data_IF_854131054724
#
_entry.id   IF_854131054724
#
_cell.length_a   1.000
_cell.length_b   1.000
_cell.length_c   1.000
_cell.angle_alpha   90.00
_cell.angle_beta   90.00
_cell.angle_gamma   90.00
#
_symmetry.space_group_name_H-M   'P 1'
#
loop_
_entity.id
_entity.type
_entity.pdbx_description
1 polymer ?
#
# COMPACT_ATOMS: atom_id res chain seq x y z
N UNK A 1 -4.13 9.54 32.99
CA UNK A 1 -3.33 10.95 32.28
C UNK A 1 -4.40 11.68 32.50
N UNK A 2 -5.78 11.14 32.32
CA UNK A 2 -6.94 12.07 32.67
C UNK A 2 -7.25 12.43 34.15
N UNK A 3 -7.04 11.53 34.66
CA UNK A 3 -7.12 11.62 36.26
C UNK A 3 -6.33 12.15 37.41
N UNK A 4 -4.82 12.58 36.87
CA UNK A 4 -3.62 13.13 37.40
C UNK A 4 -3.90 14.03 37.38
N UNK A 5 -4.52 15.09 36.27
CA UNK A 5 -4.44 16.65 35.90
C UNK A 5 -2.82 16.79 35.04
N UNK A 6 -2.98 15.65 34.17
CA UNK A 6 -1.29 15.81 33.30
C UNK A 6 -2.27 16.75 32.22
N UNK A 7 -1.43 17.48 31.60
CA UNK A 7 -1.84 17.98 29.99
C UNK A 7 -0.72 17.51 29.48
N UNK A 8 -1.18 16.76 28.39
CA UNK A 8 0.23 16.89 27.08
C UNK A 8 0.17 18.00 26.17
N UNK A 9 0.86 18.61 25.73
CA UNK A 9 1.23 19.82 25.03
C UNK A 9 1.20 19.26 24.20
N UNK A 10 0.37 19.19 23.20
CA UNK A 10 0.25 18.78 21.35
C UNK A 10 0.98 20.04 20.64
N UNK A 11 1.91 19.12 19.98
CA UNK A 11 2.89 20.00 19.20
C UNK A 11 2.30 20.33 18.31
N UNK A 12 1.88 22.11 17.24
CA UNK A 12 1.33 21.96 16.04
C UNK A 12 2.30 21.19 15.07
N UNK A 13 1.25 20.52 14.28
CA UNK A 13 2.06 20.01 12.89
C UNK A 13 2.58 20.89 12.19
N UNK A 14 3.81 21.65 11.59
CA UNK A 14 4.23 22.27 10.99
C UNK A 14 3.42 21.88 9.58
N UNK A 15 2.99 22.21 8.69
CA UNK A 15 2.50 22.01 7.38
C UNK A 15 3.48 22.82 6.46
N UNK A 16 4.22 21.89 5.61
CA UNK A 16 4.89 22.61 4.46
C UNK A 16 3.93 23.19 3.32
N UNK A 17 4.30 24.14 2.82
CA UNK A 17 3.10 24.73 1.77
C UNK A 17 3.02 24.12 0.79
N UNK A 18 2.76 22.79 -0.03
CA UNK A 18 3.16 21.85 -0.77
C UNK A 18 2.16 22.52 -2.05
N UNK A 19 3.34 23.21 -3.15
CA UNK A 19 2.39 23.93 -4.59
C UNK A 19 1.22 23.18 -5.20
N UNK A 20 0.45 23.53 -5.82
CA UNK A 20 -0.37 22.91 -6.62
C UNK A 20 0.23 21.75 -7.27
N UNK A 21 -0.80 20.77 -7.68
CA UNK A 21 0.17 19.26 -8.64
C UNK A 21 -0.47 19.89 -9.24
N UNK A 22 0.81 19.47 -10.82
CA UNK A 22 1.05 19.59 -12.19
C UNK A 22 -0.28 19.19 -12.79
N UNK A 23 -0.95 18.01 -11.79
CA UNK A 23 -1.80 17.02 -12.50
C UNK A 23 -2.88 16.53 -11.39
N UNK A 24 -4.15 16.38 -11.21
CA UNK A 24 -5.07 15.43 -10.50
C UNK A 24 -5.43 14.26 -11.16
N UNK A 25 -4.75 12.91 -10.89
CA UNK A 25 -5.52 11.82 -11.67
C UNK A 25 -6.65 11.90 -10.65
N UNK A 26 -7.71 11.05 -11.73
CA UNK A 26 -9.07 10.69 -11.28
C UNK A 26 -9.01 9.01 -10.18
N UNK A 27 -9.70 9.61 -8.94
CA UNK A 27 -9.67 8.66 -7.90
C UNK A 27 -10.73 7.16 -8.14
N UNK A 28 -10.60 6.37 -9.28
CA UNK A 28 -10.65 5.31 -10.33
C UNK A 28 -11.41 4.12 -9.04
N UNK A 29 -10.78 4.10 -8.57
CA UNK A 29 -11.13 3.03 -6.80
C UNK A 29 -12.43 3.54 -6.14
N UNK A 30 -12.43 4.88 -6.15
CA UNK A 30 -13.67 6.21 -5.26
C UNK A 30 -13.68 5.34 -3.80
N UNK A 31 -12.94 4.48 -3.23
CA UNK A 31 -12.70 3.98 -1.72
C UNK A 31 -13.63 2.71 -1.56
N UNK A 32 -13.61 1.97 -3.30
CA UNK A 32 -14.52 1.16 -2.75
C UNK A 32 -13.56 -0.24 -2.84
N UNK A 33 -12.99 -0.48 -1.90
CA UNK A 33 -12.01 -1.82 -1.60
C UNK A 33 -12.73 -3.19 -1.70
N UNK A 34 -14.03 -3.25 -2.19
CA UNK A 34 -14.52 -4.89 -2.26
C UNK A 34 -14.19 -5.22 -3.82
N UNK A 35 -14.13 -5.78 -3.87
CA UNK A 35 -14.55 -6.55 -5.41
C UNK A 35 -15.40 -7.92 -5.65
N UNK A 36 -16.41 -7.90 -6.48
CA UNK A 36 -17.56 -8.69 -6.69
C UNK A 36 -17.05 -10.06 -7.67
N UNK A 37 -15.45 -9.93 -7.91
CA UNK A 37 -15.08 -11.22 -8.43
C UNK A 37 -13.67 -11.72 -8.52
N UNK A 38 -12.81 -12.74 -8.13
CA UNK A 38 -11.16 -12.53 -7.91
C UNK A 38 -10.67 -12.10 -8.38
N UNK A 39 -9.60 -11.45 -8.75
CA UNK A 39 -8.99 -10.86 -9.46
C UNK A 39 -9.45 -9.15 -10.20
N UNK A 40 -10.18 -9.20 -9.36
CA UNK A 40 -10.94 -7.44 -10.62
C UNK A 40 -10.30 -6.60 -9.92
N UNK A 41 -9.62 -6.83 -8.47
CA UNK A 41 -9.05 -5.24 -8.01
C UNK A 41 -8.07 -5.85 -7.06
N UNK A 42 -6.84 -5.54 -6.95
CA UNK A 42 -5.80 -5.90 -6.38
C UNK A 42 -5.16 -4.58 -5.99
N UNK A 43 -4.87 -4.96 -4.38
CA UNK A 43 -3.75 -3.83 -3.76
C UNK A 43 -2.58 -4.10 -3.38
N UNK A 44 -1.54 -3.50 -3.51
CA UNK A 44 -0.24 -3.82 -3.29
C UNK A 44 0.49 -2.80 -2.21
N UNK A 45 1.47 -3.58 -0.98
CA UNK A 45 2.03 -2.68 -0.18
C UNK A 45 3.23 -3.18 -0.18
N UNK A 46 3.96 -2.46 0.63
CA UNK A 46 5.41 -2.52 0.89
C UNK A 46 5.53 -2.25 2.61
N UNK A 47 5.97 -3.36 3.22
CA UNK A 47 6.60 -3.29 4.45
C UNK A 47 7.21 -3.99 5.32
N UNK A 48 8.23 -3.39 5.65
CA UNK A 48 9.25 -3.59 6.61
C UNK A 48 9.36 -4.90 7.78
N UNK A 49 10.31 -5.69 7.49
CA UNK A 49 10.33 -7.19 8.40
C UNK A 49 11.57 -6.98 9.41
N UNK A 50 11.66 -6.88 10.24
CA UNK A 50 12.55 -6.77 11.44
C UNK A 50 13.21 -7.87 11.18
N UNK A 51 14.65 -8.37 10.75
CA UNK A 51 15.37 -9.59 10.75
C UNK A 51 16.37 -9.53 11.20
N UNK A 52 17.39 -9.95 12.55
CA UNK A 52 17.83 -9.70 13.18
C UNK A 52 18.72 -8.59 13.69
N UNK A 53 19.84 -7.89 12.95
CA UNK A 53 20.02 -6.89 13.02
C UNK A 53 20.02 -5.92 11.57
N UNK A 54 19.24 -6.19 10.45
CA UNK A 54 18.65 -5.43 9.65
C UNK A 54 17.20 -5.87 8.95
N UNK A 55 16.44 -5.11 8.49
CA UNK A 55 15.32 -4.53 7.48
C UNK A 55 15.60 -5.28 6.06
N UNK A 56 14.12 -6.20 6.34
CA UNK A 56 13.86 -6.78 4.36
C UNK A 56 12.55 -5.94 4.32
N UNK A 57 12.10 -5.76 3.38
CA UNK A 57 11.21 -5.56 2.38
C UNK A 57 10.01 -6.49 2.22
N UNK A 58 9.17 -6.72 2.47
CA UNK A 58 7.97 -7.62 1.99
C UNK A 58 6.87 -6.78 1.07
N UNK A 59 6.99 -6.84 -0.01
CA UNK A 59 5.88 -6.30 -1.19
C UNK A 59 4.71 -7.81 -1.41
N UNK A 60 3.84 -7.26 -1.12
CA UNK A 60 2.72 -8.34 -1.48
C UNK A 60 1.62 -7.57 -2.12
N UNK A 61 0.59 -8.37 -3.08
CA UNK A 61 -0.36 -7.94 -3.42
C UNK A 61 -1.61 -8.95 -2.92
N UNK A 62 -2.07 -8.13 -2.52
CA UNK A 62 -3.71 -8.72 -1.94
C UNK A 62 -5.05 -8.66 -3.20
N UNK A 63 -5.70 -9.62 -3.19
CA UNK A 63 -6.98 -9.58 -3.54
C UNK A 63 -8.51 -9.01 -3.23
N UNK A 64 -8.97 -7.85 -3.47
CA UNK A 64 -9.93 -7.97 -2.66
C UNK A 64 -11.55 -8.25 -2.37
N UNK A 65 -11.21 -9.56 -3.54
CA UNK A 65 -12.55 -10.21 -3.53
C UNK A 65 -12.75 -11.05 -1.82
N UNK A 66 -11.18 -11.72 -1.63
CA UNK A 66 -11.39 -12.46 -0.16
C UNK A 66 -10.45 -12.32 0.50
N UNK A 67 -9.45 -11.28 0.03
CA UNK A 67 -8.63 -10.89 1.12
C UNK A 67 -7.28 -11.61 1.38
N UNK A 68 -7.30 -12.32 0.23
CA UNK A 68 -6.00 -13.26 0.17
C UNK A 68 -4.91 -12.89 -0.85
N UNK A 69 -3.64 -12.87 0.05
CA UNK A 69 -2.20 -12.41 -0.76
C UNK A 69 -2.54 -13.96 -1.88
N UNK A 70 -2.03 -12.92 -3.12
CA UNK A 70 -2.14 -13.49 -4.36
C UNK A 70 -0.72 -13.50 -4.85
N UNK A 71 0.37 -12.77 -4.69
CA UNK A 71 1.89 -12.65 -4.66
C UNK A 71 2.58 -12.00 -3.76
N UNK A 72 3.80 -12.56 -3.38
CA UNK A 72 4.48 -11.52 -2.47
C UNK A 72 6.22 -11.67 -2.84
N UNK A 73 6.75 -10.94 -2.62
CA UNK A 73 8.18 -10.96 -2.72
C UNK A 73 8.86 -10.62 -1.56
N UNK A 74 10.53 -10.78 -0.82
CA UNK A 74 11.10 -10.17 0.07
C UNK A 74 11.70 -10.04 -0.51
N UNK A 75 12.88 -8.51 -0.04
CA UNK A 75 14.21 -8.32 -0.70
C UNK A 75 15.16 -7.30 0.68
N UNK A 76 16.26 -7.33 0.32
CA UNK A 76 17.10 -6.26 0.97
C UNK A 76 16.82 -4.64 0.59
N UNK A 77 16.43 -4.59 -0.26
CA UNK A 77 15.99 -3.16 -0.87
C UNK A 77 14.61 -2.82 -0.83
N UNK A 78 14.10 -2.22 -0.82
CA UNK A 78 13.12 -1.38 -1.21
C UNK A 78 13.25 -0.81 -3.14
N UNK A 79 13.16 -1.43 -4.14
CA UNK A 79 13.35 -0.78 -5.36
C UNK A 79 12.15 -1.48 -6.05
N UNK A 80 12.47 -0.90 -7.51
CA UNK A 80 11.69 -1.13 -8.64
C UNK A 80 11.31 -2.40 -9.01
N UNK A 81 12.51 -3.25 -8.58
CA UNK A 81 12.52 -4.81 -8.66
C UNK A 81 12.07 -5.49 -8.09
N UNK A 82 12.13 -5.17 -6.39
CA UNK A 82 11.47 -5.99 -5.61
C UNK A 82 9.65 -5.62 -6.42
N UNK A 83 9.59 -4.66 -6.93
CA UNK A 83 7.98 -4.73 -6.85
C UNK A 83 7.62 -5.37 -8.38
N UNK A 84 8.63 -5.02 -9.61
CA UNK A 84 8.63 -5.74 -10.63
C UNK A 84 8.33 -7.40 -10.79
N UNK A 85 9.19 -7.79 -9.26
CA UNK A 85 9.28 -9.14 -8.81
C UNK A 85 7.63 -9.88 -8.51
N UNK A 86 7.36 -9.14 -7.96
CA UNK A 86 6.04 -9.57 -7.43
C UNK A 86 5.11 -9.34 -8.19
N UNK A 87 5.33 -8.28 -9.17
CA UNK A 87 3.79 -8.57 -9.97
C UNK A 87 4.00 -9.39 -10.83
N UNK A 88 5.69 -10.05 -11.20
CA UNK A 88 5.89 -11.31 -12.35
C UNK A 88 5.21 -12.56 -11.80
N UNK A 89 4.44 -12.31 -10.86
CA UNK A 89 4.03 -13.79 -10.31
C UNK A 89 2.33 -13.62 -10.62
N UNK A 90 1.88 -12.72 -10.91
CA UNK A 90 0.48 -12.74 -10.75
C UNK A 90 0.46 -13.04 -12.62
N UNK A 91 -1.22 -14.32 -12.91
CA UNK A 91 -1.40 -14.65 -14.16
C UNK A 91 -1.86 -13.47 -14.67
N UNK A 92 -1.65 -13.46 -16.36
CA UNK A 92 -1.79 -12.82 -17.18
C UNK A 92 -3.55 -12.28 -16.57
N UNK A 93 -3.70 -10.83 -15.82
CA UNK A 93 -4.79 -10.29 -15.66
C UNK A 93 -5.53 -9.96 -17.27
N UNK A 94 -6.55 -10.45 -17.54
CA UNK A 94 -7.61 -9.69 -18.36
C UNK A 94 -7.95 -8.17 -17.49
N UNK A 95 -7.36 -6.88 -18.13
CA UNK A 95 -7.85 -5.40 -17.67
C UNK A 95 -9.04 -5.45 -18.48
N UNK A 96 -10.02 -5.70 -17.84
CA UNK A 96 -11.38 -5.35 -18.20
C UNK A 96 -11.17 -3.47 -17.85
N UNK A 97 -10.98 -3.02 -19.02
CA UNK A 97 -11.36 -1.07 -18.93
C UNK A 97 -11.99 -0.88 -18.15
N UNK A 98 -11.76 -0.77 -16.69
CA UNK A 98 -13.01 0.24 -16.16
C UNK A 98 -12.74 1.94 -16.22
N UNK A 99 -13.07 2.10 -17.62
CA UNK A 99 -14.04 3.26 -17.34
C UNK A 99 -15.02 3.36 -16.61
#
# INVERSE_FOLDING_TARGET
MQTNGWQCRVRVKKRKQTGQPAYVADHLLKRQFQAERPLQKLVTDITYLPFGNKHLYLSSILDLYNSEVVAYSIGDKQDTALVIDTMQQLPDIQVYHLL
#
